data_IF_321720526516
#
_entry.id   IF_321720526516
#
_cell.length_a   1.000
_cell.length_b   1.000
_cell.length_c   1.000
_cell.angle_alpha   90.00
_cell.angle_beta   90.00
_cell.angle_gamma   90.00
#
_symmetry.space_group_name_H-M   'P 1'
#
loop_
_entity.id
_entity.type
_entity.pdbx_description
1 polymer ?
#
# COMPACT_ATOMS: atom_id res chain seq x y z
N UNK A 1 2.82 2.47 -24.73
CA UNK A 1 1.68 1.46 -25.28
C UNK A 1 2.10 0.04 -24.80
N UNK A 2 1.81 -0.76 -23.86
CA UNK A 2 2.32 -2.16 -23.44
C UNK A 2 0.75 -2.88 -24.09
N UNK A 3 0.97 -3.52 -24.67
CA UNK A 3 0.00 -4.57 -25.57
C UNK A 3 -0.01 -5.20 -24.17
N UNK A 4 -1.96 -5.02 -24.24
CA UNK A 4 -2.39 -6.48 -23.47
C UNK A 4 -1.97 -7.67 -23.87
N UNK A 5 -1.92 -8.25 -22.85
CA UNK A 5 -1.61 -9.89 -23.43
C UNK A 5 -3.35 -10.37 -23.02
N UNK A 6 -4.05 -10.56 -24.11
CA UNK A 6 -5.46 -11.10 -23.75
C UNK A 6 -5.07 -12.50 -23.27
N UNK A 7 -4.53 -12.92 -22.06
CA UNK A 7 -4.50 -14.19 -21.21
C UNK A 7 -5.12 -14.09 -19.87
N UNK A 8 -5.70 -15.25 -19.16
CA UNK A 8 -5.67 -14.62 -17.90
C UNK A 8 -4.32 -14.81 -16.84
N UNK A 9 -4.55 -13.24 -16.07
CA UNK A 9 -3.63 -12.71 -15.26
C UNK A 9 -3.40 -13.46 -14.28
N UNK A 10 -2.25 -14.76 -14.52
CA UNK A 10 -2.22 -15.88 -13.61
C UNK A 10 -1.97 -14.93 -12.02
N UNK A 11 -1.09 -13.97 -12.24
CA UNK A 11 -0.80 -13.40 -10.71
C UNK A 11 -1.56 -12.57 -9.80
N UNK A 12 -2.85 -12.09 -10.88
CA UNK A 12 -3.76 -11.81 -9.87
C UNK A 12 -4.41 -11.97 -8.36
N UNK A 13 -4.10 -12.86 -8.20
CA UNK A 13 -4.66 -13.33 -6.72
C UNK A 13 -3.39 -13.24 -5.81
N UNK A 14 -2.25 -13.19 -6.24
CA UNK A 14 -0.85 -13.36 -5.91
C UNK A 14 -1.09 -11.84 -5.46
N UNK A 15 -1.10 -10.88 -6.05
CA UNK A 15 -0.82 -9.24 -5.87
C UNK A 15 -1.69 -9.19 -5.00
N UNK A 16 -3.15 -9.50 -5.08
CA UNK A 16 -3.97 -8.77 -4.41
C UNK A 16 -3.90 -9.62 -3.09
N UNK A 17 -3.61 -11.07 -2.68
CA UNK A 17 -3.02 -10.90 -1.51
C UNK A 17 -2.12 -10.21 -0.85
N UNK A 18 -1.15 -9.92 -1.62
CA UNK A 18 0.20 -8.87 -1.26
C UNK A 18 -0.12 -7.84 -0.83
N UNK A 19 -0.97 -6.87 -1.33
CA UNK A 19 -1.41 -5.11 -0.97
C UNK A 19 -2.38 -4.98 -0.07
N UNK A 20 -3.30 -6.53 0.07
CA UNK A 20 -4.10 -6.45 1.25
C UNK A 20 -3.78 -6.82 2.82
N UNK A 21 -2.10 -7.22 2.36
CA UNK A 21 -0.99 -7.66 3.72
C UNK A 21 -1.27 -8.72 4.18
N UNK A 22 -2.45 -9.81 3.39
CA UNK A 22 -2.29 -11.34 3.87
C UNK A 22 -0.72 -11.73 3.10
N UNK A 23 0.28 -11.70 3.71
CA UNK A 23 2.01 -12.33 3.12
C UNK A 23 1.93 -13.33 3.40
N UNK A 24 1.55 -14.26 4.37
CA UNK A 24 1.71 -15.31 4.72
C UNK A 24 0.94 -16.25 3.02
N UNK A 25 -0.42 -15.64 3.06
CA UNK A 25 -1.08 -16.54 2.08
C UNK A 25 -0.60 -16.25 0.62
N UNK A 26 -0.46 -15.00 0.27
CA UNK A 26 0.55 -15.46 -0.51
C UNK A 26 1.97 -15.52 -1.05
N UNK A 27 2.69 -16.31 0.08
CA UNK A 27 3.74 -16.53 0.22
C UNK A 27 2.86 -18.67 0.12
N UNK A 28 2.20 -18.91 0.70
CA UNK A 28 1.80 -20.07 0.61
C UNK A 28 1.23 -20.45 -0.54
N UNK A 29 -0.02 -19.61 -1.15
CA UNK A 29 -0.08 -19.96 -2.89
C UNK A 29 0.80 -19.25 -3.87
N UNK A 30 2.02 -19.31 -3.85
CA UNK A 30 2.60 -18.89 -4.58
C UNK A 30 3.51 -20.16 -6.05
N UNK A 31 2.76 -20.90 -5.53
CA UNK A 31 3.46 -22.25 -6.58
C UNK A 31 2.21 -21.95 -7.87
N UNK A 32 2.75 -21.38 -8.78
CA UNK A 32 1.85 -21.77 -10.00
C UNK A 32 2.32 -21.92 -11.02
N UNK A 33 1.62 -22.91 -11.70
CA UNK A 33 2.32 -23.56 -12.87
C UNK A 33 2.26 -22.51 -14.32
N UNK A 34 3.17 -23.31 -15.31
CA UNK A 34 3.23 -22.36 -16.41
C UNK A 34 3.64 -20.98 -16.32
N UNK A 35 4.15 -20.52 -15.59
CA UNK A 35 4.36 -19.54 -16.27
C UNK A 35 5.59 -18.85 -16.82
N UNK A 36 5.37 -17.44 -17.62
CA UNK A 36 6.33 -17.21 -18.16
C UNK A 36 7.32 -17.02 -17.04
N UNK A 37 8.64 -16.55 -18.11
CA UNK A 37 9.74 -16.34 -17.44
C UNK A 37 9.48 -14.80 -16.34
N UNK A 38 9.37 -13.63 -17.15
CA UNK A 38 8.85 -12.39 -16.73
C UNK A 38 8.07 -12.57 -15.55
N UNK A 39 6.80 -13.68 -15.60
CA UNK A 39 5.87 -13.62 -14.20
C UNK A 39 6.35 -14.41 -12.90
N UNK A 40 7.68 -15.50 -13.32
CA UNK A 40 8.12 -16.10 -12.64
C UNK A 40 9.18 -15.13 -11.77
N UNK A 41 9.79 -14.37 -12.40
CA UNK A 41 10.53 -13.21 -11.23
C UNK A 41 9.56 -12.37 -10.74
N UNK A 42 8.14 -11.79 -11.30
CA UNK A 42 7.68 -10.77 -10.66
C UNK A 42 7.03 -11.86 -9.56
N UNK A 43 6.24 -13.06 -9.65
CA UNK A 43 5.96 -13.90 -8.26
C UNK A 43 6.93 -14.08 -7.22
N UNK A 44 8.54 -14.17 -7.69
CA UNK A 44 9.42 -14.31 -6.97
C UNK A 44 9.74 -12.95 -6.18
N UNK A 45 9.49 -11.46 -6.68
CA UNK A 45 9.69 -10.76 -6.56
C UNK A 45 8.87 -10.23 -5.50
N UNK A 46 7.33 -10.44 -5.50
CA UNK A 46 6.21 -10.29 -4.79
C UNK A 46 5.86 -11.54 -3.36
N UNK A 47 6.61 -12.78 -3.39
CA UNK A 47 7.54 -13.52 -2.46
C UNK A 47 8.17 -13.22 -1.40
N UNK A 48 9.57 -12.55 -2.07
CA UNK A 48 10.19 -12.07 -1.20
C UNK A 48 9.83 -10.57 -1.03
N UNK A 49 8.95 -9.84 -1.01
CA UNK A 49 8.60 -8.60 -0.69
C UNK A 49 7.58 -9.47 0.59
N UNK A 50 6.80 -10.35 0.88
CA UNK A 50 6.17 -10.62 1.50
C UNK A 50 7.04 -11.26 3.15
N UNK A 51 7.97 -11.78 2.51
CA UNK A 51 8.93 -11.82 3.85
C UNK A 51 9.67 -10.93 3.97
N UNK A 52 10.12 -9.75 3.58
CA UNK A 52 10.05 -8.60 4.28
C UNK A 52 8.93 -7.98 5.00
N UNK A 53 8.05 -8.04 4.66
CA UNK A 53 6.98 -7.17 5.54
C UNK A 53 6.55 -8.26 6.19
N UNK A 54 6.49 -9.59 6.59
CA UNK A 54 6.98 -10.12 7.89
C UNK A 54 7.96 -9.84 8.59
N UNK A 55 8.82 -9.19 8.32
CA UNK A 55 10.19 -9.19 9.20
C UNK A 55 11.53 -10.28 8.82
N UNK A 56 11.41 -11.04 7.98
CA UNK A 56 11.93 -11.97 7.50
C UNK A 56 13.30 -11.39 6.63
N UNK A 57 13.66 -10.60 6.95
CA UNK A 57 15.00 -10.07 6.04
C UNK A 57 15.83 -10.96 5.43
N UNK A 58 16.65 -11.29 6.52
CA UNK A 58 17.91 -12.84 6.50
C UNK A 58 17.31 -13.62 5.26
N UNK A 59 16.27 -14.44 5.37
CA UNK A 59 15.90 -15.35 4.62
C UNK A 59 16.24 -14.44 2.68
N UNK A 60 15.34 -13.34 2.85
CA UNK A 60 15.68 -12.82 1.53
C UNK A 60 17.37 -12.72 0.96
N UNK A 61 17.96 -12.25 1.70
CA UNK A 61 19.44 -11.58 1.79
C UNK A 61 20.24 -12.97 1.14
N UNK A 62 19.83 -13.94 1.91
CA UNK A 62 20.71 -15.48 1.69
C UNK A 62 20.23 -15.83 0.52
N UNK A 63 18.91 -16.30 0.22
CA UNK A 63 18.38 -16.39 -0.89
C UNK A 63 18.39 -16.22 -2.53
N UNK A 64 18.47 -14.83 -2.42
CA UNK A 64 18.45 -14.12 -3.77
C UNK A 64 19.89 -14.10 -4.17
N UNK A 65 20.72 -14.51 -4.64
CA UNK A 65 21.95 -14.73 -5.01
C UNK A 65 22.37 -13.70 -5.75
N UNK A 66 23.59 -13.42 -6.59
CA UNK A 66 24.44 -12.56 -7.50
C UNK A 66 23.62 -12.30 -8.88
N UNK A 67 23.50 -13.71 -9.01
CA UNK A 67 22.83 -13.94 -10.52
C UNK A 67 21.64 -13.78 -10.93
N UNK A 68 20.78 -13.17 -9.95
CA UNK A 68 19.56 -12.80 -9.82
C UNK A 68 18.91 -12.17 -10.71
N UNK A 69 17.84 -11.82 -11.43
CA UNK A 69 17.55 -10.93 -12.03
C UNK A 69 17.59 -9.63 -11.33
N UNK A 70 17.76 -8.28 -11.99
CA UNK A 70 17.64 -7.23 -11.63
C UNK A 70 16.70 -6.83 -10.39
N UNK A 71 15.28 -7.16 -10.71
CA UNK A 71 14.12 -7.12 -10.01
C UNK A 71 14.15 -7.51 -8.14
N UNK A 72 14.60 -8.40 -9.03
CA UNK A 72 15.40 -9.35 -7.36
C UNK A 72 16.60 -9.20 -6.92
N UNK A 73 17.08 -8.54 -7.34
CA UNK A 73 18.50 -7.57 -6.46
C UNK A 73 17.96 -6.06 -6.39
N UNK A 74 17.33 -5.67 -6.77
CA UNK A 74 16.15 -4.78 -5.83
C UNK A 74 15.76 -4.92 -4.67
N UNK A 75 14.89 -6.04 -4.94
CA UNK A 75 13.92 -6.73 -3.61
C UNK A 75 15.25 -7.02 -2.26
N UNK A 76 16.50 -7.32 -2.90
CA UNK A 76 17.34 -7.90 -1.81
C UNK A 76 18.03 -6.86 -1.37
N UNK A 77 18.20 -5.75 -2.07
CA UNK A 77 18.65 -4.15 -1.75
C UNK A 77 17.87 -3.80 -0.69
N UNK A 78 16.20 -4.10 -1.01
CA UNK A 78 14.98 -3.34 0.30
C UNK A 78 15.03 -4.14 1.50
N UNK A 79 15.90 -5.37 1.48
CA UNK A 79 15.73 -6.28 2.72
C UNK A 79 17.34 -5.73 3.33
N UNK A 80 18.44 -5.52 3.34
CA UNK A 80 19.39 -4.82 3.58
C UNK A 80 18.96 -3.50 3.94
N UNK A 81 18.89 -3.16 3.15
CA UNK A 81 18.10 -1.54 3.59
C UNK A 81 17.31 -1.41 5.01
N UNK A 82 16.33 -2.56 5.15
CA UNK A 82 15.30 -2.20 6.42
C UNK A 82 15.85 -3.28 7.45
N UNK A 83 17.22 -4.39 7.58
CA UNK A 83 17.64 -5.09 8.41
C UNK A 83 18.59 -4.55 9.39
N UNK A 84 19.43 -3.40 8.94
CA UNK A 84 20.13 -2.84 9.28
C UNK A 84 20.56 -1.06 8.99
N UNK A 85 20.34 -0.23 10.21
CA UNK A 85 20.83 1.15 10.12
C UNK A 85 22.54 1.34 9.57
N UNK A 86 22.99 0.47 9.57
CA UNK A 86 24.75 0.84 8.87
C UNK A 86 24.66 0.77 7.86
N UNK A 87 23.90 -0.37 6.85
CA UNK A 87 23.70 -0.54 5.97
C UNK A 87 22.95 0.82 4.71
N UNK A 88 22.61 1.30 5.29
CA UNK A 88 21.57 2.87 4.42
C UNK A 88 22.51 3.37 3.31
N UNK A 89 23.54 3.74 3.96
CA UNK A 89 24.52 4.82 3.04
C UNK A 89 24.80 3.83 1.43
N UNK A 90 25.34 2.30 2.12
CA UNK A 90 26.16 1.66 1.06
C UNK A 90 24.93 1.80 -0.29
N UNK A 91 23.57 1.18 0.63
CA UNK A 91 22.24 0.56 0.22
C UNK A 91 21.72 1.96 -1.20
N UNK A 92 21.85 2.98 -0.13
CA UNK A 92 21.53 4.09 -1.58
C UNK A 92 22.30 4.60 -2.39
N UNK A 93 23.71 4.52 -2.24
CA UNK A 93 24.93 4.54 -3.30
C UNK A 93 24.47 3.93 -4.52
N UNK A 94 24.36 2.58 -3.70
CA UNK A 94 24.33 0.84 -4.90
C UNK A 94 22.70 1.69 -6.14
N UNK A 95 21.51 2.23 -5.15
CA UNK A 95 20.42 2.16 -6.01
C UNK A 95 20.71 3.13 -6.79
N UNK A 96 21.20 4.73 -6.41
CA UNK A 96 21.67 5.62 -7.70
C UNK A 96 22.42 5.60 -8.87
N UNK A 97 23.40 4.32 -8.50
CA UNK A 97 23.97 3.79 -9.25
C UNK A 97 23.37 2.60 -10.42
N UNK A 98 22.26 2.30 -10.20
CA UNK A 98 21.20 1.40 -10.69
C UNK A 98 20.82 2.19 -11.60
N UNK A 99 19.77 3.43 -10.92
CA UNK A 99 18.88 4.47 -11.59
C UNK A 99 19.42 5.48 -12.16
N UNK A 100 20.94 5.68 -12.72
CA UNK A 100 21.70 6.26 -13.21
C UNK A 100 21.95 5.53 -14.98
N UNK A 101 21.49 4.16 -14.52
CA UNK A 101 21.68 3.11 -15.88
C UNK A 101 20.36 2.75 -16.62
N UNK A 102 20.37 3.69 -17.85
CA UNK A 102 19.24 3.37 -18.27
C UNK A 102 17.94 2.31 -18.35
N UNK A 103 18.99 0.65 -18.55
CA UNK A 103 18.61 -0.46 -18.33
C UNK A 103 17.87 -1.08 -17.03
N UNK A 104 18.47 -0.91 -15.81
CA UNK A 104 18.04 -0.82 -14.80
C UNK A 104 17.33 0.19 -14.39
N UNK A 105 17.54 1.42 -14.50
CA UNK A 105 16.42 2.53 -14.18
C UNK A 105 15.21 2.66 -14.84
N UNK A 106 15.23 2.09 -16.19
CA UNK A 106 13.41 1.67 -16.87
C UNK A 106 12.99 0.24 -16.12
N UNK A 107 13.40 -0.30 -15.36
CA UNK A 107 12.87 -1.31 -14.56
C UNK A 107 11.67 -0.74 -13.69
N UNK A 108 10.20 -1.15 -13.76
CA UNK A 108 9.13 -0.91 -12.50
C UNK A 108 10.08 -1.27 -11.56
N UNK A 109 9.96 -2.80 -11.20
CA UNK A 109 10.51 -3.01 -9.68
C UNK A 109 11.45 -2.24 -9.03
N UNK A 110 12.61 -1.76 -9.85
CA UNK A 110 13.32 -1.07 -9.19
C UNK A 110 13.48 0.14 -9.35
N UNK A 111 12.06 0.67 -9.64
CA UNK A 111 11.74 2.15 -9.69
C UNK A 111 10.54 1.93 -8.43
N UNK A 112 10.12 1.54 -8.25
CA UNK A 112 9.18 1.00 -6.73
C UNK A 112 9.88 1.09 -5.58
N UNK A 113 11.09 0.15 -5.37
CA UNK A 113 12.19 -0.18 -4.54
C UNK A 113 13.06 1.17 -4.24
N UNK A 114 13.47 1.99 -5.13
CA UNK A 114 13.70 3.42 -4.90
C UNK A 114 12.56 4.02 -4.23
N UNK A 115 11.70 4.19 -4.99
CA UNK A 115 10.93 4.90 -4.71
C UNK A 115 10.75 4.75 -2.64
N UNK A 116 10.34 3.51 -2.70
CA UNK A 116 9.76 3.13 -1.29
C UNK A 116 10.99 3.66 -0.24
N UNK A 117 12.45 2.86 -1.39
CA UNK A 117 13.55 3.47 -0.07
C UNK A 117 13.82 5.01 0.27
N UNK A 118 13.28 6.26 -0.79
CA UNK A 118 13.55 7.04 -1.00
C UNK A 118 12.36 7.85 -0.17
N UNK A 119 11.08 7.31 0.13
CA UNK A 119 10.51 7.86 1.03
C UNK A 119 10.20 7.10 2.47
N UNK A 120 11.23 6.34 2.56
CA UNK A 120 11.62 5.89 4.09
C UNK A 120 12.69 7.10 4.55
N UNK A 121 13.61 7.58 3.55
CA UNK A 121 14.58 8.67 4.43
C UNK A 121 13.90 10.17 4.15
N UNK A 122 12.64 10.31 3.84
CA UNK A 122 11.71 11.36 3.40
C UNK A 122 12.15 12.13 2.30
N UNK A 123 12.92 11.73 1.68
CA UNK A 123 13.79 12.64 0.36
C UNK A 123 12.26 12.20 -1.08
N UNK A 124 11.07 12.71 -0.74
CA UNK A 124 10.16 12.82 -1.50
C UNK A 124 10.68 13.45 -2.90
N UNK A 125 11.02 14.36 -2.98
CA UNK A 125 11.67 14.96 -4.57
C UNK A 125 12.34 13.74 -5.28
N UNK A 126 12.89 13.07 -4.48
CA UNK A 126 14.24 12.28 -5.31
C UNK A 126 13.56 10.52 -6.00
N UNK A 127 12.20 10.59 -4.67
CA UNK A 127 11.34 9.38 -4.96
C UNK A 127 10.52 9.44 -6.07
N UNK A 128 9.33 11.08 -6.19
CA UNK A 128 8.54 11.37 -7.21
C UNK A 128 9.50 11.73 -8.82
N UNK A 129 10.81 11.55 -8.77
CA UNK A 129 11.58 11.57 -9.81
C UNK A 129 11.43 10.20 -10.35
N UNK A 130 12.01 9.18 -9.83
CA UNK A 130 11.81 7.76 -10.75
C UNK A 130 10.43 7.32 -10.46
N UNK A 131 9.66 7.75 -9.42
CA UNK A 131 8.03 7.09 -9.73
C UNK A 131 6.87 7.51 -10.50
N UNK A 132 7.26 9.06 -11.09
CA UNK A 132 5.74 9.83 -11.63
C UNK A 132 6.54 8.96 -13.59
N UNK A 133 7.01 9.01 -13.95
CA UNK A 133 7.05 8.95 -15.48
C UNK A 133 6.86 7.27 -15.57
N UNK A 134 5.56 6.77 -16.75
CA UNK A 134 5.45 5.96 -16.93
C UNK A 134 5.40 4.40 -16.69
N UNK A 135 4.67 4.74 -15.23
CA UNK A 135 4.21 4.07 -14.31
C UNK A 135 3.25 2.35 -14.44
N UNK A 136 3.87 1.77 -13.45
CA UNK A 136 2.37 0.64 -13.47
C UNK A 136 1.64 0.83 -11.81
N UNK A 137 1.10 0.16 -11.80
CA UNK A 137 -0.40 0.48 -11.06
C UNK A 137 0.70 0.93 -9.44
N UNK A 138 1.33 -0.42 -9.39
CA UNK A 138 2.13 -0.05 -8.11
C UNK A 138 2.68 1.61 -7.73
N UNK A 139 3.41 1.77 -9.01
CA UNK A 139 4.09 3.13 -8.72
C UNK A 139 3.20 4.53 -9.22
N UNK A 140 2.14 4.04 -9.45
CA UNK A 140 0.58 5.02 -9.16
C UNK A 140 0.20 5.26 -7.95
N UNK A 141 0.34 4.27 -7.11
CA UNK A 141 -0.50 3.68 -5.59
C UNK A 141 0.66 4.28 -4.83
N UNK A 142 2.16 4.16 -5.15
CA UNK A 142 3.49 4.78 -4.19
C UNK A 142 3.03 6.30 -4.35
N UNK A 143 3.18 6.92 -5.52
CA UNK A 143 2.99 8.12 -5.75
C UNK A 143 1.94 8.79 -5.10
N UNK A 144 0.65 8.63 -4.95
CA UNK A 144 -0.27 8.87 -4.03
C UNK A 144 0.17 9.08 -2.56
N UNK A 145 0.84 7.55 -1.85
CA UNK A 145 1.22 7.96 -0.51
C UNK A 145 2.35 8.97 -0.49
N UNK A 146 3.19 9.27 -1.33
CA UNK A 146 4.05 10.26 -1.31
C UNK A 146 3.50 11.80 -1.66
N UNK A 147 2.25 11.88 -1.88
CA UNK A 147 1.96 13.01 -2.22
C UNK A 147 1.15 13.31 -1.15
N UNK A 148 0.62 12.28 -0.03
CA UNK A 148 0.01 12.68 1.12
C UNK A 148 1.11 12.74 2.19
N UNK A 149 2.04 11.97 2.30
CA UNK A 149 3.43 12.05 2.86
C UNK A 149 3.61 13.84 2.97
N UNK A 150 3.60 14.51 1.80
CA UNK A 150 3.83 15.74 1.18
C UNK A 150 3.11 16.79 1.73
N UNK A 151 2.00 16.35 2.42
CA UNK A 151 0.54 17.07 2.74
C UNK A 151 0.21 18.06 1.67
N UNK A 152 0.17 17.14 0.23
CA UNK A 152 -0.25 17.37 -1.11
C UNK A 152 -1.32 16.73 -1.62
N UNK A 153 -2.70 16.98 -0.97
CA UNK A 153 -3.68 16.46 -1.52
C UNK A 153 -4.23 16.78 -2.57
N UNK A 154 -4.23 17.49 -2.91
CA UNK A 154 -4.32 18.44 -4.48
C UNK A 154 -3.65 17.36 -5.18
N UNK A 155 -2.46 16.90 -5.40
CA UNK A 155 -1.52 16.20 -5.98
C UNK A 155 -2.27 14.45 -5.74
N UNK A 156 -2.45 14.27 -4.49
CA UNK A 156 -2.45 13.09 -4.50
C UNK A 156 -4.26 12.84 -5.03
N UNK A 157 -5.00 13.61 -5.13
CA UNK A 157 -6.49 13.61 -5.97
C UNK A 157 -6.03 13.46 -7.82
N UNK A 158 -5.23 14.26 -8.05
CA UNK A 158 -4.91 14.33 -9.22
C UNK A 158 -4.36 12.62 -9.69
N UNK A 159 -3.17 12.00 -8.75
CA UNK A 159 -2.59 10.57 -9.37
C UNK A 159 -3.67 9.42 -9.37
N UNK A 160 -4.51 9.97 -7.97
CA UNK A 160 -5.74 9.03 -7.82
C UNK A 160 -6.99 8.96 -8.90
N UNK A 161 -6.94 9.66 -9.67
CA UNK A 161 -8.10 10.24 -11.13
C UNK A 161 -7.37 9.18 -12.23
N UNK A 162 -6.05 9.48 -12.30
CA UNK A 162 -4.94 8.66 -13.09
C UNK A 162 -5.35 7.19 -12.97
N UNK A 163 -5.14 6.41 -11.72
CA UNK A 163 -5.15 5.07 -11.39
C UNK A 163 -6.95 4.96 -11.87
N UNK A 164 -7.50 5.89 -11.58
CA UNK A 164 -9.32 5.48 -11.93
C UNK A 164 -9.53 5.58 -13.53
N UNK A 165 -8.59 5.87 -13.90
CA UNK A 165 -9.02 5.87 -15.20
C UNK A 165 -8.39 4.21 -16.11
N UNK A 166 -6.94 3.90 -15.63
CA UNK A 166 -6.20 3.02 -15.60
C UNK A 166 -7.55 1.67 -15.41
N UNK A 167 -7.55 1.53 -13.83
CA UNK A 167 -8.77 0.90 -13.86
C UNK A 167 -9.00 1.11 -12.07
N UNK A 168 -10.66 1.39 -12.03
CA UNK A 168 -11.23 1.98 -10.54
C UNK A 168 -11.32 0.76 -10.21
N UNK A 169 -11.86 -0.37 -10.41
CA UNK A 169 -12.00 -1.64 -9.50
C UNK A 169 -10.53 -2.26 -8.79
N UNK A 170 -9.35 -1.81 -9.55
CA UNK A 170 -8.04 -2.57 -9.28
C UNK A 170 -8.05 -2.41 -7.07
N UNK A 171 -7.77 -3.01 -6.87
CA UNK A 171 -7.21 -2.92 -5.35
C UNK A 171 -6.79 -2.03 -4.95
N UNK A 172 -5.23 -1.35 -5.71
CA UNK A 172 -4.40 -0.49 -5.17
C UNK A 172 -5.22 0.84 -5.61
N UNK A 173 -6.19 1.23 -6.69
CA UNK A 173 -7.04 2.15 -6.62
C UNK A 173 -7.83 2.59 -5.33
N UNK A 174 -8.76 1.14 -4.82
CA UNK A 174 -9.34 1.26 -3.74
C UNK A 174 -8.76 1.56 -2.79
N UNK A 175 -7.51 1.32 -2.33
CA UNK A 175 -6.57 1.11 -0.84
C UNK A 175 -6.26 2.92 -1.33
N UNK A 176 -5.92 2.97 -2.56
CA UNK A 176 -5.42 4.91 -2.53
C UNK A 176 -6.38 5.72 -2.25
N UNK A 177 -7.50 5.60 -3.13
CA UNK A 177 -9.13 6.29 -2.58
C UNK A 177 -9.25 5.91 -0.59
N UNK A 178 -8.92 5.17 -0.31
CA UNK A 178 -8.95 4.56 1.01
C UNK A 178 -8.15 5.90 1.99
N UNK A 179 -6.66 5.76 1.41
CA UNK A 179 -5.79 6.16 2.49
C UNK A 179 -6.03 8.03 2.12
N UNK A 180 -6.26 8.13 1.05
CA UNK A 180 -6.84 9.61 0.07
C UNK A 180 -7.87 9.84 1.41
N UNK A 181 -8.69 9.58 1.42
CA UNK A 181 -9.91 9.92 2.03
C UNK A 181 -10.00 9.89 3.60
N UNK A 182 -8.94 9.25 4.06
CA UNK A 182 -8.23 8.97 5.59
C UNK A 182 -7.05 10.43 5.61
N UNK A 183 -6.51 10.64 4.47
CA UNK A 183 -5.86 11.88 5.04
C UNK A 183 -6.40 13.58 4.53
N UNK A 184 -7.02 13.36 3.67
CA UNK A 184 -8.03 14.72 3.45
C UNK A 184 -9.13 15.19 4.15
N UNK A 185 -9.83 14.21 4.88
CA UNK A 185 -10.58 14.47 5.77
C UNK A 185 -11.01 13.36 6.79
N UNK A 186 -10.22 13.43 7.76
CA UNK A 186 -10.54 13.07 9.01
C UNK A 186 -11.95 13.18 9.48
N UNK A 187 -13.07 14.20 8.57
CA UNK A 187 -14.43 14.45 8.84
C UNK A 187 -15.26 14.13 8.04
N UNK A 188 -14.72 13.16 7.13
CA UNK A 188 -15.60 12.33 6.30
C UNK A 188 -16.13 11.21 6.76
N UNK A 189 -17.81 11.33 6.75
CA UNK A 189 -18.77 10.51 7.58
C UNK A 189 -18.18 8.93 7.47
N UNK A 190 -18.32 8.24 6.33
CA UNK A 190 -17.85 6.79 6.05
C UNK A 190 -16.25 7.06 6.60
N UNK A 191 -15.53 7.48 6.50
CA UNK A 191 -14.07 7.50 7.03
C UNK A 191 -14.00 7.65 8.76
N UNK A 192 -15.00 8.73 9.55
CA UNK A 192 -14.87 8.67 10.88
C UNK A 192 -15.68 7.33 11.45
N UNK A 193 -17.16 7.14 10.70
CA UNK A 193 -18.17 5.41 10.87
C UNK A 193 -16.71 4.45 10.75
N UNK A 194 -16.06 4.30 9.64
CA UNK A 194 -14.90 3.04 10.07
C UNK A 194 -13.95 2.89 10.82
N UNK A 195 -13.68 4.23 11.50
CA UNK A 195 -12.48 4.56 12.42
C UNK A 195 -13.47 4.32 13.72
N UNK A 196 -14.45 4.51 13.90
CA UNK A 196 -14.91 4.05 14.85
C UNK A 196 -15.51 2.72 15.25
N UNK A 197 -15.96 1.87 14.33
CA UNK A 197 -16.06 0.70 14.08
C UNK A 197 -14.77 -0.07 14.34
N UNK A 198 -13.63 0.16 13.73
CA UNK A 198 -11.98 -0.60 13.95
C UNK A 198 -11.47 -0.17 15.84
N UNK A 199 -11.74 1.10 16.27
CA UNK A 199 -11.16 1.27 17.29
C UNK A 199 -12.29 0.68 18.22
N UNK A 200 -13.51 0.09 18.25
CA UNK A 200 -13.98 -0.70 18.83
C UNK A 200 -13.65 -1.77 19.25
N UNK A 201 -13.64 -2.63 17.70
CA UNK A 201 -13.08 -3.90 17.73
C UNK A 201 -11.28 -4.13 18.11
N UNK A 202 -10.73 -3.14 17.75
CA UNK A 202 -9.44 -3.50 18.67
C UNK A 202 -9.29 -3.03 19.73
N UNK A 203 -10.18 -3.07 20.65
CA UNK A 203 -10.32 -2.19 22.06
C UNK A 203 -10.18 -1.19 22.60
N UNK A 204 -9.86 -0.31 21.78
CA UNK A 204 -9.09 1.31 21.79
C UNK A 204 -10.41 1.95 22.04
N UNK A 205 -9.81 3.25 22.83
CA UNK A 205 -11.54 4.32 23.23
C UNK A 205 -11.22 4.81 21.77
N UNK A 206 -12.84 5.21 21.17
CA UNK A 206 -13.15 5.69 20.05
C UNK A 206 -14.24 6.71 20.33
N UNK A 207 -13.95 7.56 21.30
CA UNK A 207 -15.10 8.36 21.68
C UNK A 207 -14.86 9.92 20.55
N UNK A 208 -13.60 9.99 20.51
CA UNK A 208 -13.19 11.18 19.79
C UNK A 208 -13.40 11.27 18.26
N UNK A 209 -13.91 9.58 17.68
CA UNK A 209 -13.82 9.95 15.98
C UNK A 209 -15.61 9.91 16.28
N UNK A 210 -15.84 9.23 17.20
CA UNK A 210 -17.71 9.11 17.37
C UNK A 210 -18.47 10.52 17.66
N UNK A 211 -17.48 11.37 18.66
CA UNK A 211 -17.74 12.60 18.67
C UNK A 211 -17.90 13.59 17.25
N UNK A 212 -16.66 13.18 16.83
CA UNK A 212 -16.64 14.31 15.91
C UNK A 212 -17.37 14.01 14.51
N UNK A 213 -17.89 12.60 14.61
CA UNK A 213 -18.84 12.01 13.39
C UNK A 213 -20.77 12.57 13.68
N UNK A 214 -20.85 12.51 14.85
CA UNK A 214 -21.96 12.73 15.75
C UNK A 214 -21.77 14.89 15.24
N UNK A 215 -20.89 15.80 15.57
CA UNK A 215 -21.03 16.86 15.36
C UNK A 215 -20.55 17.07 13.86
N UNK A 216 -20.63 16.41 13.07
CA UNK A 216 -19.86 17.41 11.54
C UNK A 216 -21.25 16.06 10.53
N UNK A 217 -21.51 15.13 10.68
CA UNK A 217 -22.80 14.02 9.86
C UNK A 217 -23.70 13.81 10.73
N UNK A 218 -24.29 14.26 11.57
CA UNK A 218 -25.40 13.81 12.67
C UNK A 218 -26.60 13.15 11.68
N UNK A 219 -26.74 13.14 10.58
CA UNK A 219 -27.60 12.10 9.57
C UNK A 219 -26.96 10.77 9.88
N UNK A 220 -25.91 10.91 9.39
CA UNK A 220 -25.03 9.39 9.36
C UNK A 220 -25.75 8.36 9.89
N UNK A 221 -25.93 7.21 9.30
CA UNK A 221 -26.52 5.60 9.67
C UNK A 221 -26.05 5.80 10.93
N UNK A 222 -24.53 5.46 11.34
CA UNK A 222 -24.21 5.34 12.56
C UNK A 222 -24.80 6.07 13.97
N UNK A 223 -25.14 7.62 13.35
CA UNK A 223 -25.15 8.45 14.86
C UNK A 223 -26.87 7.99 14.86
N UNK A 224 -27.62 7.69 14.10
CA UNK A 224 -29.32 7.41 14.22
C UNK A 224 -29.22 6.17 14.73
N UNK A 225 -28.05 4.89 14.50
CA UNK A 225 -28.50 4.13 15.06
C UNK A 225 -28.11 4.27 16.08
N UNK A 226 -27.23 4.39 17.11
CA UNK A 226 -26.37 4.68 18.22
C UNK A 226 -27.49 5.69 19.25
N UNK A 227 -28.56 6.73 18.43
CA UNK A 227 -29.36 7.58 19.51
C UNK A 227 -30.21 6.42 19.62
N UNK A 228 -30.60 5.80 18.59
CA UNK A 228 -32.11 5.04 18.50
C UNK A 228 -31.96 3.85 19.82
N UNK A 229 -30.67 3.45 19.61
CA UNK A 229 -30.38 2.47 20.89
C UNK A 229 -30.01 3.09 22.43
N UNK A 230 -29.37 4.18 22.08
CA UNK A 230 -29.72 5.09 23.77
C UNK A 230 -31.20 5.17 24.34
N UNK A 231 -32.08 5.58 23.14
CA UNK A 231 -33.27 6.16 23.48
C UNK A 231 -33.85 4.75 24.01
N UNK A 232 -33.86 3.33 23.52
CA UNK A 232 -34.34 2.26 23.54
C UNK A 232 -34.35 1.61 25.20
N UNK A 233 -32.62 1.69 25.34
CA UNK A 233 -32.02 2.01 26.74
C UNK A 233 -32.49 2.58 27.81
N UNK A 234 -32.96 3.69 27.31
CA UNK A 234 -33.28 4.39 28.34
C UNK A 234 -34.88 4.28 28.56
N UNK A 235 -35.90 3.99 27.50
CA UNK A 235 -37.26 3.38 28.13
C UNK A 235 -36.89 1.86 28.65
N UNK A 236 -36.18 1.25 28.63
CA UNK A 236 -36.25 -0.11 29.05
C UNK A 236 -35.90 0.07 30.61
N UNK A 237 -34.26 1.42 30.93
CA UNK A 237 -34.39 1.10 32.76
C UNK A 237 -35.63 2.43 33.14
N UNK A 238 -36.63 2.87 32.26
CA UNK A 238 -37.86 3.38 33.24
C UNK A 238 -38.82 2.31 33.28
N UNK A 239 -38.88 1.16 32.75
CA UNK A 239 -40.08 -0.13 32.44
C UNK A 239 -39.43 -1.15 33.78
N UNK A 240 -38.05 -0.75 34.51
CA UNK A 240 -37.60 -1.55 35.37
C UNK A 240 -37.34 -0.65 37.03
N UNK A 241 -37.79 0.96 36.88
CA UNK A 241 -37.86 1.34 37.99
C UNK A 241 -39.06 2.32 38.56
#
# INVERSE_FOLDING_TARGET
MASMAAGPDHLFNLRNSFYLGAYQAAINNSEIPNLSQEDIVERDCLVHRSYIALGSYQLVINEIDEAAATPLQAVKLLAMYLSSPENKESTIASLREWLADPTAGSNATVRLIAGTIFMHEEDYSEALKHTHSGGTMDLHALNVQIFIKMHRSDYAEKQLRVMQQFDEDHTLTQLASAWLNLAVDAKDPETLANLVVCSIHVGKPSPRYLSQLKLSHPEHVLVKRAASAEDNLERALQSFA
#
